data_IF_921776452942
#
_entry.id   IF_921776452942
#
_cell.length_a   1.000
_cell.length_b   1.000
_cell.length_c   1.000
_cell.angle_alpha   90.00
_cell.angle_beta   90.00
_cell.angle_gamma   90.00
#
_symmetry.space_group_name_H-M   'P 1'
#
loop_
_entity.id
_entity.type
_entity.pdbx_description
1 polymer ?
#
# COMPACT_ATOMS: atom_id res chain seq x y z
N UNK A 1 -48.34 1.50 -3.44
CA UNK A 1 -48.53 0.17 -2.72
C UNK A 1 -46.89 -0.21 -2.16
N UNK A 2 -46.59 0.25 -0.83
CA UNK A 2 -45.29 -0.01 -0.26
C UNK A 2 -44.86 -1.59 -0.45
N UNK A 3 -43.59 -2.29 -0.47
CA UNK A 3 -43.18 -3.26 0.16
C UNK A 3 -42.22 -3.25 1.18
N UNK A 4 -42.54 -3.18 2.37
CA UNK A 4 -41.26 -3.74 3.20
C UNK A 4 -40.60 -4.54 2.91
N UNK A 5 -39.56 -4.44 3.04
CA UNK A 5 -38.17 -5.02 2.93
C UNK A 5 -37.37 -4.88 4.32
N UNK A 6 -37.59 -5.81 5.44
CA UNK A 6 -37.16 -5.80 6.80
C UNK A 6 -35.72 -5.89 6.51
N UNK A 7 -34.57 -4.86 6.35
CA UNK A 7 -33.23 -4.49 6.48
C UNK A 7 -33.33 -4.61 8.14
N UNK A 8 -33.24 -5.94 8.71
CA UNK A 8 -32.59 -5.70 10.21
C UNK A 8 -31.03 -5.64 10.27
N UNK A 9 -30.24 -4.87 10.90
CA UNK A 9 -28.70 -4.72 10.77
C UNK A 9 -28.04 -5.94 12.04
N UNK A 10 -27.12 -6.51 11.59
CA UNK A 10 -26.14 -7.77 12.15
C UNK A 10 -25.43 -6.83 13.10
N UNK A 11 -25.16 -6.57 13.54
CA UNK A 11 -24.32 -5.96 15.35
C UNK A 11 -23.19 -7.06 15.06
N UNK A 12 -22.08 -6.47 15.19
CA UNK A 12 -20.88 -7.39 15.39
C UNK A 12 -20.12 -6.26 16.43
N UNK A 13 -20.32 -7.30 17.32
CA UNK A 13 -19.52 -6.82 18.64
C UNK A 13 -18.40 -6.95 18.92
N UNK A 14 -17.17 -5.82 18.29
CA UNK A 14 -15.76 -5.97 18.83
C UNK A 14 -15.73 -4.90 19.87
N UNK A 15 -15.52 -4.98 21.45
CA UNK A 15 -15.73 -3.60 22.24
C UNK A 15 -14.49 -2.62 22.27
N UNK A 16 -14.42 -1.85 21.22
CA UNK A 16 -13.71 -0.52 21.54
C UNK A 16 -14.08 0.22 19.71
N UNK A 17 -15.19 0.71 19.60
CA UNK A 17 -15.96 1.83 18.34
C UNK A 17 -17.03 1.17 17.63
N UNK A 18 -17.98 1.25 18.18
CA UNK A 18 -18.95 1.10 17.30
C UNK A 18 -19.00 1.42 15.32
N UNK A 19 -18.56 1.30 14.83
CA UNK A 19 -18.57 1.77 13.30
C UNK A 19 -20.23 1.04 12.92
N UNK A 20 -20.88 2.11 12.49
CA UNK A 20 -21.95 1.93 12.13
C UNK A 20 -21.60 1.33 10.36
N UNK A 21 -20.97 -0.13 10.08
CA UNK A 21 -21.20 -0.79 8.46
C UNK A 21 -22.66 -0.86 8.31
N UNK A 22 -22.72 0.19 7.07
CA UNK A 22 -24.39 -0.11 6.88
C UNK A 22 -23.77 -0.31 5.16
N UNK A 23 -24.31 -0.94 4.58
CA UNK A 23 -24.37 -1.77 3.16
C UNK A 23 -24.10 -0.92 2.20
N UNK A 24 -24.21 0.06 2.51
CA UNK A 24 -23.95 1.57 1.66
C UNK A 24 -23.27 1.74 1.81
N UNK A 25 -22.18 1.70 3.00
CA UNK A 25 -20.56 1.94 3.03
C UNK A 25 -19.98 1.23 1.94
N UNK A 26 -20.09 -0.09 2.07
CA UNK A 26 -19.35 -1.32 1.46
C UNK A 26 -19.57 -0.56 -0.55
N UNK A 27 -20.41 -0.02 -0.75
CA UNK A 27 -20.85 0.51 -2.11
C UNK A 27 -19.84 1.66 -2.41
N UNK A 28 -19.49 2.58 -1.53
CA UNK A 28 -18.66 3.19 -1.25
C UNK A 28 -16.78 3.26 -2.15
N UNK A 29 -16.97 3.81 -3.02
CA UNK A 29 -14.91 2.84 -3.60
C UNK A 29 -14.24 3.60 -2.83
N UNK A 30 -14.63 5.00 -2.42
CA UNK A 30 -13.29 5.52 -1.47
C UNK A 30 -13.20 4.50 -0.06
N UNK A 31 -14.19 4.48 0.60
CA UNK A 31 -14.37 3.40 1.78
C UNK A 31 -13.55 1.68 1.64
N UNK A 32 -14.07 1.60 -0.09
CA UNK A 32 -12.68 0.04 -0.52
C UNK A 32 -11.45 0.24 -0.33
N UNK A 33 -11.07 1.72 -0.96
CA UNK A 33 -9.55 2.00 -0.91
C UNK A 33 -9.27 2.38 0.19
N UNK A 34 -9.37 2.98 1.19
CA UNK A 34 -9.60 3.41 2.17
C UNK A 34 -9.20 1.75 3.27
N UNK A 35 -10.42 1.01 2.93
CA UNK A 35 -10.26 -0.26 3.37
C UNK A 35 -9.06 -1.15 3.40
N UNK A 36 -8.55 -1.41 2.00
CA UNK A 36 -7.79 -1.69 1.04
C UNK A 36 -5.99 -1.08 1.56
N UNK A 37 -5.77 0.18 1.42
CA UNK A 37 -5.10 0.80 1.75
C UNK A 37 -4.60 0.73 3.33
N UNK A 38 -5.38 0.25 4.23
CA UNK A 38 -4.64 0.21 5.32
C UNK A 38 -4.62 -0.97 6.26
N UNK A 39 -5.53 -2.06 5.42
CA UNK A 39 -5.35 -3.33 5.38
C UNK A 39 -3.41 -3.36 4.81
N UNK A 40 -3.18 -3.12 3.72
CA UNK A 40 -1.96 -3.52 3.00
C UNK A 40 -0.61 -2.75 3.28
N UNK A 41 -0.93 -1.36 4.12
CA UNK A 41 -0.17 -1.12 5.19
C UNK A 41 -0.10 -1.66 6.76
N UNK A 42 -0.76 -2.10 7.70
CA UNK A 42 -1.26 -3.04 8.28
C UNK A 42 -0.42 -4.45 8.10
N UNK A 43 -0.59 -5.35 7.19
CA UNK A 43 -0.14 -6.45 6.53
C UNK A 43 1.29 -6.16 6.29
N UNK A 44 2.17 -5.10 5.58
CA UNK A 44 3.48 -4.87 5.31
C UNK A 44 3.91 -4.70 6.63
N UNK A 45 3.80 -3.81 7.80
CA UNK A 45 4.30 -3.77 8.91
C UNK A 45 4.14 -5.15 9.60
N UNK A 46 2.75 -5.73 9.46
CA UNK A 46 2.96 -7.76 10.52
C UNK A 46 4.40 -8.52 9.79
N UNK A 47 4.61 -7.74 8.15
CA UNK A 47 5.80 -9.10 8.33
C UNK A 47 6.82 -8.45 8.42
N UNK A 48 6.93 -7.16 8.46
CA UNK A 48 8.34 -6.31 9.09
C UNK A 48 8.57 -6.70 9.98
N UNK A 49 7.58 -6.36 11.38
CA UNK A 49 7.71 -6.52 12.94
C UNK A 49 7.62 -7.54 13.61
N UNK A 50 6.32 -8.49 13.00
CA UNK A 50 6.38 -9.85 13.49
C UNK A 50 6.96 -11.00 12.44
N UNK A 51 7.03 -10.78 11.35
CA UNK A 51 7.62 -11.97 11.02
C UNK A 51 9.02 -11.66 10.59
N UNK A 52 9.68 -10.41 11.39
CA UNK A 52 11.11 -9.78 11.00
C UNK A 52 11.88 -9.77 9.90
N UNK A 53 11.10 -10.11 8.76
CA UNK A 53 11.79 -9.57 7.78
C UNK A 53 11.80 -8.00 7.45
N UNK A 54 12.83 -7.91 6.89
CA UNK A 54 13.48 -6.59 7.03
C UNK A 54 12.90 -5.86 5.47
N UNK A 55 12.51 -4.56 5.45
CA UNK A 55 12.15 -4.10 4.42
C UNK A 55 13.28 -3.01 3.99
N UNK A 56 13.15 -3.40 2.81
CA UNK A 56 14.33 -2.63 1.58
C UNK A 56 13.43 -1.22 1.61
N UNK A 57 14.53 -0.44 1.09
CA UNK A 57 14.42 1.42 1.20
C UNK A 57 13.25 1.38 -0.39
N UNK A 58 13.08 0.47 -0.73
CA UNK A 58 12.39 0.53 -2.50
C UNK A 58 10.67 0.27 -1.77
N UNK A 59 10.90 -0.95 -0.58
CA UNK A 59 9.51 -1.43 -0.24
C UNK A 59 8.98 -0.08 0.49
N UNK A 60 10.09 0.57 1.54
CA UNK A 60 9.16 1.59 2.17
C UNK A 60 8.93 2.58 1.24
N UNK A 61 9.37 3.22 0.31
CA UNK A 61 8.94 3.98 -0.72
C UNK A 61 7.44 3.62 -1.79
N UNK A 62 7.13 2.53 -1.94
CA UNK A 62 5.93 1.90 -2.12
C UNK A 62 4.91 2.36 -0.55
N UNK A 63 4.97 2.65 0.42
CA UNK A 63 4.34 2.74 1.31
C UNK A 63 3.72 4.21 0.99
N UNK A 64 4.35 4.84 1.05
CA UNK A 64 3.83 6.39 0.95
C UNK A 64 2.50 6.54 -0.24
N UNK A 65 2.57 5.75 -1.61
CA UNK A 65 1.31 6.21 -2.24
C UNK A 65 -0.07 5.53 -1.56
N UNK A 66 0.28 4.31 -0.76
CA UNK A 66 -1.18 3.86 0.17
C UNK A 66 -1.36 5.14 1.38
N UNK A 67 -0.29 5.73 2.11
CA UNK A 67 -0.48 6.85 2.95
C UNK A 67 -0.96 7.72 2.37
N UNK A 68 -1.09 8.02 1.03
CA UNK A 68 -1.82 9.57 0.35
C UNK A 68 -2.68 8.90 0.18
N UNK A 69 -3.24 7.54 -0.64
CA UNK A 69 -4.93 7.28 -0.64
C UNK A 69 -5.68 6.90 0.68
N UNK A 70 -4.86 6.64 1.25
CA UNK A 70 -5.72 6.83 2.98
C UNK A 70 -6.66 8.78 3.34
N UNK A 71 -5.39 8.84 3.27
CA UNK A 71 -5.53 10.58 3.56
C UNK A 71 -6.80 11.37 2.10
N UNK A 72 -6.39 10.88 1.03
CA UNK A 72 -7.62 11.51 0.41
C UNK A 72 -9.05 10.81 0.50
N UNK A 73 -9.07 9.58 1.10
CA UNK A 73 -9.85 8.53 0.88
C UNK A 73 -11.05 9.60 1.85
N UNK A 74 -10.25 9.41 3.46
CA UNK A 74 -10.95 10.38 4.51
C UNK A 74 -11.56 11.32 4.03
N UNK A 75 -10.24 12.14 3.22
CA UNK A 75 -11.03 13.69 2.31
C UNK A 75 -12.49 13.33 1.94
N UNK A 76 -12.22 12.40 0.75
CA UNK A 76 -13.73 11.99 0.25
C UNK A 76 -14.70 11.99 0.67
N UNK A 77 -14.87 10.65 2.08
CA UNK A 77 -15.70 10.55 2.81
C UNK A 77 -16.32 11.65 3.90
N UNK A 78 -15.55 12.66 3.94
CA UNK A 78 -16.03 13.73 4.70
C UNK A 78 -16.86 14.69 3.95
N UNK A 79 -16.86 14.18 2.34
CA UNK A 79 -17.75 15.53 1.22
C UNK A 79 -16.70 16.03 0.00
N UNK A 80 -15.94 15.95 0.38
CA UNK A 80 -14.86 16.71 -0.54
C UNK A 80 -14.73 15.80 -2.23
N UNK A 81 -14.94 14.72 -1.85
CA UNK A 81 -14.68 13.83 -2.78
C UNK A 81 -14.49 14.03 -4.20
N UNK A 82 -15.46 14.70 -5.25
CA UNK A 82 -15.73 14.98 -6.37
C UNK A 82 -14.28 15.75 -7.21
N UNK A 83 -13.46 16.90 -6.07
CA UNK A 83 -12.29 17.36 -6.70
C UNK A 83 -11.41 16.39 -6.85
N UNK A 84 -11.06 15.75 -6.31
CA UNK A 84 -9.49 14.57 -5.75
C UNK A 84 -10.14 13.45 -6.90
N UNK A 85 -10.64 12.95 -7.82
CA UNK A 85 -9.98 11.86 -8.46
C UNK A 85 -9.62 12.16 -9.40
N UNK A 86 -8.81 13.04 -9.86
CA UNK A 86 -7.58 13.07 -10.51
C UNK A 86 -6.68 12.95 -9.79
N UNK A 87 -6.50 13.31 -8.75
CA UNK A 87 -5.21 12.77 -7.40
C UNK A 87 -4.79 11.42 -7.88
N UNK A 88 -6.28 10.45 -7.30
CA UNK A 88 -6.15 9.01 -6.92
C UNK A 88 -4.98 8.80 -8.35
N UNK A 89 -5.37 8.77 -9.45
CA UNK A 89 -5.04 7.93 -10.90
C UNK A 89 -3.11 8.55 -10.87
N UNK A 90 -3.23 9.94 -10.57
CA UNK A 90 -1.82 10.26 -10.61
C UNK A 90 -1.03 9.60 -9.67
N UNK A 91 -1.48 9.30 -8.16
CA UNK A 91 -0.60 8.41 -7.54
C UNK A 91 -0.63 6.99 -7.85
N UNK A 92 -1.97 6.28 -8.47
CA UNK A 92 -1.74 5.39 -8.52
C UNK A 92 -0.51 4.59 -10.02
N UNK A 93 -0.63 5.84 -10.88
CA UNK A 93 0.20 5.79 -11.91
C UNK A 93 1.73 5.81 -11.39
N UNK A 94 2.01 6.79 -10.65
CA UNK A 94 2.79 6.31 -9.81
C UNK A 94 3.81 5.06 -8.82
N UNK A 95 2.35 4.73 -8.22
CA UNK A 95 2.67 3.39 -7.49
C UNK A 95 2.92 2.32 -8.18
N UNK A 96 2.29 2.43 -9.54
CA UNK A 96 2.61 1.00 -10.68
C UNK A 96 4.16 1.55 -11.34
N UNK A 97 4.63 2.33 -11.22
CA UNK A 97 6.16 2.66 -11.58
C UNK A 97 7.13 2.46 -11.02
N UNK A 98 6.62 2.84 -9.72
CA UNK A 98 7.75 2.14 -8.33
C UNK A 98 7.83 0.93 -8.31
N UNK A 99 6.11 0.05 -8.49
CA UNK A 99 6.04 -1.70 -8.30
C UNK A 99 6.83 -2.01 -9.96
N UNK A 100 6.37 -1.75 -10.69
CA UNK A 100 6.96 -2.30 -11.41
C UNK A 100 8.81 -2.17 -11.53
N UNK A 101 9.20 -0.61 -11.76
CA UNK A 101 10.84 -0.79 -11.35
C UNK A 101 11.34 -2.05 -10.33
N UNK A 102 10.83 -1.52 -9.15
CA UNK A 102 11.06 -2.82 -8.16
C UNK A 102 10.68 -4.12 -8.28
N UNK A 103 9.74 -4.53 -9.27
CA UNK A 103 10.02 -5.92 -9.80
C UNK A 103 10.78 -5.96 -10.56
N UNK A 104 10.98 -5.49 -11.50
CA UNK A 104 12.24 -5.45 -12.55
C UNK A 104 13.76 -5.67 -12.15
N UNK A 105 13.91 -4.50 -10.81
CA UNK A 105 15.00 -4.88 -9.90
C UNK A 105 14.70 -6.74 -9.57
N UNK A 106 14.05 -6.97 -8.82
CA UNK A 106 13.74 -8.28 -8.72
C UNK A 106 14.19 -9.82 -9.43
N UNK A 107 13.91 -9.63 -11.18
CA UNK A 107 13.44 -10.42 -11.89
C UNK A 107 15.21 -10.34 -12.66
N UNK A 108 16.36 -9.18 -11.74
CA UNK A 108 16.90 -8.91 -12.49
C UNK A 108 17.57 -8.75 -13.55
N UNK A 109 16.20 -7.85 -14.47
CA UNK A 109 16.44 -7.05 -15.70
C UNK A 109 17.38 -5.64 -15.21
N UNK A 110 17.11 -5.49 -14.40
CA UNK A 110 17.78 -3.77 -13.95
C UNK A 110 18.73 -3.92 -12.83
N UNK A 111 19.96 -3.01 -12.91
CA UNK A 111 20.75 -3.12 -11.99
C UNK A 111 19.76 -2.37 -10.68
N UNK A 112 19.89 -2.52 -9.23
CA UNK A 112 19.97 -1.34 -8.09
C UNK A 112 20.30 0.04 -8.59
N UNK A 113 19.48 0.81 -8.40
CA UNK A 113 20.17 2.09 -8.37
C UNK A 113 20.38 2.98 -7.01
N UNK A 114 20.44 4.10 -7.32
CA UNK A 114 20.73 4.46 -6.00
C UNK A 114 19.67 4.73 -5.00
N UNK A 115 18.30 4.59 -5.45
CA UNK A 115 16.88 4.53 -4.65
C UNK A 115 17.21 3.25 -3.94
N UNK A 116 17.66 2.27 -4.23
CA UNK A 116 18.06 1.14 -3.22
C UNK A 116 19.20 1.26 -2.16
N UNK A 117 19.68 2.12 -2.04
CA UNK A 117 21.12 2.26 -1.33
C UNK A 117 20.23 2.36 0.17
N UNK A 118 20.74 1.34 1.22
CA UNK A 118 20.40 1.40 2.25
C UNK A 118 20.44 3.01 3.12
N UNK A 119 18.89 3.22 4.07
CA UNK A 119 18.81 4.49 4.53
C UNK A 119 20.12 4.68 5.75
N UNK A 120 20.70 4.23 5.85
CA UNK A 120 22.00 4.65 6.98
C UNK A 120 22.74 5.67 6.53
N UNK A 121 22.86 6.59 7.00
CA UNK A 121 23.97 7.44 6.61
C UNK A 121 25.50 6.57 7.41
N UNK A 122 26.47 6.42 6.71
CA UNK A 122 27.46 6.06 7.16
C UNK A 122 28.59 7.34 7.36
N UNK A 123 28.79 7.56 8.59
CA UNK A 123 29.62 8.76 8.65
C UNK A 123 31.21 8.35 8.15
N UNK A 124 32.12 9.26 8.33
CA UNK A 124 33.20 9.27 7.67
C UNK A 124 34.07 8.98 8.29
N UNK A 125 34.20 7.94 9.48
CA UNK A 125 34.53 7.69 10.59
C UNK A 125 34.26 5.96 10.65
N UNK A 126 33.50 5.42 9.89
CA UNK A 126 32.68 4.30 9.74
C UNK A 126 33.77 2.86 10.00
N UNK A 127 34.13 2.24 10.60
CA UNK A 127 35.19 1.24 10.98
C UNK A 127 34.43 0.10 10.23
N UNK A 128 35.07 -1.13 9.26
CA UNK A 128 35.08 -2.06 9.10
C UNK A 128 34.72 -2.90 10.32
N UNK A 129 35.02 -3.13 11.33
CA UNK A 129 34.52 -3.54 12.35
C UNK A 129 33.00 -3.09 12.76
N UNK A 130 32.52 -1.80 12.32
CA UNK A 130 31.04 -1.26 12.64
C UNK A 130 30.25 -1.41 11.84
N UNK A 131 31.01 -1.91 10.25
CA UNK A 131 29.90 -2.08 9.36
C UNK A 131 29.46 -3.87 9.56
N UNK A 132 30.67 -4.50 10.22
CA UNK A 132 30.06 -5.92 10.22
C UNK A 132 29.41 -6.10 11.33
N UNK A 133 29.16 -5.04 12.11
CA UNK A 133 28.32 -5.32 13.51
C UNK A 133 27.09 -4.84 13.28
N UNK A 134 27.02 -4.17 12.31
CA UNK A 134 25.60 -3.30 11.59
C UNK A 134 24.71 -4.60 10.84
N UNK A 135 25.68 -5.20 10.14
CA UNK A 135 25.41 -6.46 8.83
C UNK A 135 24.81 -7.67 10.11
N UNK A 136 25.58 -7.82 11.16
CA UNK A 136 25.32 -8.55 12.45
C UNK A 136 24.21 -8.61 13.18
N UNK A 137 23.73 -7.23 13.37
CA UNK A 137 22.95 -6.50 14.56
C UNK A 137 21.73 -5.65 13.73
N UNK A 138 21.72 -5.14 12.66
CA UNK A 138 20.19 -4.81 11.52
C UNK A 138 20.10 -6.18 10.13
N UNK A 139 19.19 -6.59 9.90
CA UNK A 139 18.84 -7.46 8.71
C UNK A 139 18.75 -5.79 7.86
N UNK A 140 19.48 -6.22 7.19
CA UNK A 140 19.36 -5.00 5.79
C UNK A 140 18.58 -5.47 5.06
N UNK A 141 17.02 -5.07 4.14
CA UNK A 141 16.79 -5.51 3.44
C UNK A 141 17.27 -4.95 2.34
N UNK A 142 17.37 -5.51 1.07
CA UNK A 142 17.71 -5.43 0.24
C UNK A 142 16.68 -5.71 -1.28
N UNK A 143 16.86 -4.88 -2.50
CA UNK A 143 15.80 -4.58 -3.08
C UNK A 143 15.71 -5.41 -4.69
N UNK A 144 17.10 -6.53 -4.45
CA UNK A 144 17.19 -7.56 -5.38
C UNK A 144 16.31 -8.72 -4.85
N UNK A 145 16.71 -9.19 -3.70
CA UNK A 145 15.86 -10.15 -2.73
C UNK A 145 14.47 -10.03 -2.61
N UNK A 146 13.45 -11.05 -2.87
CA UNK A 146 12.04 -10.76 -2.40
C UNK A 146 12.43 -10.95 -1.11
N UNK A 147 11.50 -10.77 0.03
CA UNK A 147 11.43 -10.63 2.02
C UNK A 147 10.50 -11.58 1.60
N UNK A 148 9.50 -11.78 0.81
CA UNK A 148 8.68 -12.78 1.40
C UNK A 148 8.21 -13.29 -0.34
N UNK A 149 7.74 -14.17 -0.40
CA UNK A 149 7.10 -15.01 -2.01
C UNK A 149 5.85 -15.31 -1.20
N UNK A 150 4.75 -15.38 -1.85
CA UNK A 150 3.37 -15.99 -1.63
C UNK A 150 3.14 -16.50 -3.31
N UNK A 151 2.87 -17.20 -2.86
CA UNK A 151 2.46 -18.44 -4.38
C UNK A 151 2.92 -18.40 -5.82
N UNK A 152 4.01 -18.35 -5.32
CA UNK A 152 5.74 -18.08 -6.03
C UNK A 152 5.44 -16.35 -6.50
N UNK A 153 4.75 -15.58 -5.90
CA UNK A 153 4.95 -14.32 -6.49
C UNK A 153 5.85 -13.63 -5.55
N UNK A 154 6.62 -12.17 -5.80
CA UNK A 154 6.59 -11.27 -4.32
C UNK A 154 5.84 -10.53 -3.79
N UNK A 155 5.74 -9.89 -3.28
CA UNK A 155 5.23 -8.85 -2.55
C UNK A 155 4.88 -7.96 -3.44
N UNK A 156 6.07 -7.66 -4.12
CA UNK A 156 6.27 -6.32 -5.34
C UNK A 156 5.25 -6.22 -6.80
N UNK A 157 5.29 -7.97 -6.87
CA UNK A 157 4.54 -8.30 -8.05
C UNK A 157 2.60 -8.19 -7.69
N UNK A 158 2.46 -8.61 -6.13
CA UNK A 158 1.20 -8.10 -5.59
C UNK A 158 0.84 -7.04 -5.50
N UNK A 159 1.65 -6.23 -5.10
CA UNK A 159 1.35 -4.39 -5.10
C UNK A 159 1.67 -4.18 -6.63
N UNK A 160 2.20 -4.70 -7.51
CA UNK A 160 1.72 -4.27 -8.83
C UNK A 160 0.84 -4.50 -9.43
N UNK A 161 0.17 -5.79 -8.88
CA UNK A 161 -0.84 -6.48 -9.80
C UNK A 161 -2.24 -5.55 -9.22
N UNK A 162 -1.89 -5.51 -8.21
CA UNK A 162 -3.39 -4.44 -6.93
C UNK A 162 -3.54 -3.13 -7.64
N UNK A 163 -2.42 -2.21 -8.12
CA UNK A 163 -2.49 -1.50 -8.44
C UNK A 163 -2.78 -0.96 -9.77
N UNK A 164 -2.41 -1.99 -10.70
CA UNK A 164 -2.48 -2.22 -11.99
C UNK A 164 -4.18 -2.43 -12.56
N UNK A 165 -4.90 -3.29 -11.39
CA UNK A 165 -6.29 -3.58 -11.21
C UNK A 165 -7.19 -2.60 -11.02
N UNK A 166 -6.63 -1.37 -10.19
CA UNK A 166 -7.03 -0.26 -9.62
C UNK A 166 -7.35 0.94 -10.49
N UNK A 167 -6.48 1.13 -11.11
CA UNK A 167 -6.18 2.20 -12.08
C UNK A 167 -7.85 2.20 -13.19
N UNK A 168 -7.70 1.31 -13.51
CA UNK A 168 -9.21 1.29 -14.53
C UNK A 168 -10.55 1.74 -13.71
N UNK A 169 -10.55 0.92 -12.39
CA UNK A 169 -11.67 1.37 -11.25
C UNK A 169 -11.99 3.25 -11.40
N UNK A 170 -10.16 3.43 -10.76
CA UNK A 170 -10.23 4.98 -10.82
C UNK A 170 -10.78 5.96 -12.11
N UNK A 171 -10.57 5.35 -13.31
CA UNK A 171 -10.64 5.87 -14.75
C UNK A 171 -12.36 5.70 -14.95
N UNK A 172 -13.32 4.84 -14.58
CA UNK A 172 -14.08 4.48 -14.78
C UNK A 172 -15.57 5.55 -13.77
N UNK A 173 -14.76 5.78 -12.34
CA UNK A 173 -14.96 6.32 -11.49
C UNK A 173 -15.52 7.83 -11.85
N UNK A 174 -14.30 8.39 -12.02
CA UNK A 174 -13.71 9.72 -12.46
C UNK A 174 -14.76 10.19 -13.54
N UNK A 175 -14.96 9.39 -15.01
CA UNK A 175 -15.71 9.41 -15.64
C UNK A 175 -17.73 9.02 -15.45
N UNK A 176 -17.90 8.94 -14.00
CA UNK A 176 -19.41 8.55 -13.83
C UNK A 176 -19.38 9.63 -12.98
N UNK A 177 -18.56 10.35 -12.36
CA UNK A 177 -18.54 11.92 -11.40
C UNK A 177 -19.04 13.03 -12.60
N UNK A 178 -18.06 13.11 -13.42
CA UNK A 178 -18.19 14.12 -14.49
C UNK A 178 -19.53 14.47 -16.01
N UNK A 179 -20.70 13.11 -15.30
CA UNK A 179 -22.13 12.93 -16.15
C UNK A 179 -23.15 13.43 -15.40
#
# INVERSE_FOLDING_TARGET
>A
MMKNINDNPEYYDIGIMSIKLNSTCLKNPYFLLLALSVFGLLFAYFVEYIMGLAACPLCIYQRFPYLIFIMLSIISLSGGGQSYNKYYIIITLVAIMLAAYHTSIELGIFEPSALCKPLVSIDADFSVSDFKKMLYSQKIGTCSKPALVIFGLSMTVWNLLLNVVLLPIFIKYRNYEYK
#
